data_IF_593674044084
#
_entry.id   IF_593674044084
#
_cell.length_a   1.000
_cell.length_b   1.000
_cell.length_c   1.000
_cell.angle_alpha   90.00
_cell.angle_beta   90.00
_cell.angle_gamma   90.00
#
_symmetry.space_group_name_H-M   'P 1'
#
loop_
_entity.id
_entity.type
_entity.pdbx_description
1 polymer ?
#
# COMPACT_ATOMS: atom_id res chain seq x y z
N UNK A 1 19.40 -32.14 -12.30
CA UNK A 1 20.59 -33.38 -11.77
C UNK A 1 22.30 -33.12 -12.42
N UNK A 2 22.61 -31.89 -12.90
CA UNK A 2 23.53 -31.31 -13.37
C UNK A 2 23.72 -30.30 -12.21
N UNK A 3 23.22 -29.44 -11.91
CA UNK A 3 23.24 -28.83 -10.45
C UNK A 3 23.57 -29.55 -9.37
N UNK A 4 23.67 -30.93 -9.14
CA UNK A 4 23.85 -31.67 -8.20
C UNK A 4 25.71 -31.63 -8.19
N UNK A 5 26.58 -31.90 -9.49
CA UNK A 5 27.52 -32.30 -9.80
C UNK A 5 28.47 -31.01 -9.71
N UNK A 6 28.22 -29.95 -9.86
CA UNK A 6 28.86 -28.45 -9.80
C UNK A 6 29.22 -28.06 -8.62
N UNK A 7 28.15 -28.66 -6.97
CA UNK A 7 28.25 -28.28 -6.05
C UNK A 7 29.27 -28.92 -5.05
N UNK A 8 29.54 -30.49 -5.62
CA UNK A 8 30.47 -31.04 -5.09
C UNK A 8 32.23 -30.93 -5.14
N UNK A 9 32.32 -30.24 -5.87
CA UNK A 9 33.67 -29.86 -6.49
C UNK A 9 34.17 -28.51 -5.84
N UNK A 10 33.86 -28.11 -4.63
CA UNK A 10 35.08 -27.08 -3.90
C UNK A 10 35.42 -27.63 -2.42
N UNK A 11 36.18 -27.81 -1.79
CA UNK A 11 36.93 -28.09 -0.92
C UNK A 11 36.55 -26.70 0.46
N UNK A 12 36.31 -26.96 1.36
CA UNK A 12 36.22 -25.94 2.47
C UNK A 12 34.64 -25.29 2.81
N UNK A 13 33.45 -25.90 3.07
CA UNK A 13 32.31 -25.57 3.40
C UNK A 13 32.81 -25.15 5.28
N UNK A 14 32.91 -24.25 5.29
CA UNK A 14 32.55 -24.04 6.98
C UNK A 14 31.74 -25.14 7.56
N UNK A 15 32.05 -24.82 9.04
CA UNK A 15 30.99 -25.93 9.85
C UNK A 15 29.42 -24.86 10.18
N UNK A 16 29.51 -24.11 10.03
CA UNK A 16 28.19 -23.39 10.04
C UNK A 16 27.45 -23.31 8.50
N UNK A 17 28.18 -23.38 7.39
CA UNK A 17 27.22 -23.82 6.09
C UNK A 17 26.65 -25.05 6.18
N UNK A 18 27.23 -25.89 6.81
CA UNK A 18 26.84 -27.34 6.73
C UNK A 18 25.74 -27.87 7.65
N UNK A 19 25.94 -26.55 8.59
CA UNK A 19 24.26 -26.37 9.24
C UNK A 19 23.10 -26.57 8.73
N UNK A 20 23.51 -25.20 7.98
CA UNK A 20 22.24 -24.59 7.38
C UNK A 20 22.02 -25.57 6.20
N UNK A 21 22.36 -26.06 5.60
CA UNK A 21 22.03 -26.85 4.84
C UNK A 21 21.57 -28.27 5.36
N UNK A 22 21.92 -29.06 6.29
CA UNK A 22 20.91 -29.36 7.36
C UNK A 22 19.16 -29.30 7.87
N UNK A 23 19.37 -28.16 7.99
CA UNK A 23 18.19 -27.51 8.59
C UNK A 23 17.38 -27.12 7.00
N UNK A 24 18.01 -26.78 5.99
CA UNK A 24 16.92 -26.69 4.92
C UNK A 24 16.49 -27.93 4.32
N UNK A 25 17.21 -29.45 4.07
CA UNK A 25 16.96 -30.09 4.08
C UNK A 25 16.10 -31.04 4.87
N UNK A 26 16.24 -30.66 6.40
CA UNK A 26 15.23 -31.04 7.64
C UNK A 26 13.68 -30.14 7.11
N UNK A 27 13.68 -29.31 6.62
CA UNK A 27 12.38 -27.80 6.26
C UNK A 27 11.91 -28.39 5.41
N UNK A 28 12.41 -29.06 4.31
CA UNK A 28 12.13 -29.91 3.01
C UNK A 28 11.31 -30.77 2.82
N UNK A 29 11.43 -31.50 4.01
CA UNK A 29 10.61 -32.84 4.36
C UNK A 29 9.84 -32.91 5.90
N UNK A 30 9.36 -31.53 6.06
CA UNK A 30 8.39 -31.75 6.66
C UNK A 30 7.28 -30.59 6.20
N UNK A 31 6.25 -31.76 5.37
CA UNK A 31 4.67 -31.50 4.94
C UNK A 31 4.24 -32.37 6.10
N UNK A 32 2.68 -31.60 6.73
CA UNK A 32 2.02 -32.35 7.68
C UNK A 32 1.01 -33.20 6.80
N UNK A 33 0.98 -34.72 7.07
CA UNK A 33 0.45 -35.70 6.67
C UNK A 33 -0.59 -35.86 7.96
N UNK A 34 -1.90 -35.74 7.49
CA UNK A 34 -3.09 -36.24 8.50
C UNK A 34 -4.44 -35.93 7.74
N UNK A 35 -4.71 -37.27 7.06
CA UNK A 35 -5.99 -38.31 6.62
C UNK A 35 -6.64 -37.98 7.89
N UNK A 36 -8.10 -37.73 8.15
CA UNK A 36 -8.81 -38.42 9.18
C UNK A 36 -10.11 -38.61 7.84
N UNK A 37 -10.56 -40.22 7.81
CA UNK A 37 -11.71 -40.56 7.18
C UNK A 37 -12.34 -40.83 8.33
N UNK A 38 -13.64 -40.63 8.65
CA UNK A 38 -14.63 -41.13 9.16
C UNK A 38 -15.88 -40.66 8.92
N UNK A 39 -16.68 -41.63 8.13
CA UNK A 39 -17.60 -42.08 8.51
C UNK A 39 -18.95 -42.17 9.37
N UNK A 40 -20.04 -41.86 9.29
CA UNK A 40 -21.08 -41.81 10.39
C UNK A 40 -22.65 -41.55 9.74
N UNK A 41 -23.19 -42.28 9.33
CA UNK A 41 -24.19 -42.48 9.05
C UNK A 41 -25.53 -41.59 9.53
N UNK A 42 -26.70 -41.09 8.92
CA UNK A 42 -27.83 -40.83 9.18
C UNK A 42 -28.44 -40.54 8.06
N UNK A 43 -29.59 -41.42 7.88
CA UNK A 43 -30.44 -41.79 6.65
C UNK A 43 -31.63 -40.83 7.25
N UNK A 44 -32.19 -40.18 6.66
CA UNK A 44 -33.89 -40.07 6.44
C UNK A 44 -34.45 -39.47 4.69
N UNK A 45 -35.30 -40.40 4.26
CA UNK A 45 -35.63 -40.17 3.23
C UNK A 45 -36.99 -39.41 4.03
N UNK A 46 -37.33 -38.57 2.65
CA UNK A 46 -38.88 -37.85 2.38
C UNK A 46 -39.20 -37.95 0.77
N UNK A 47 -40.11 -38.90 0.89
CA UNK A 47 -40.63 -38.55 -0.97
C UNK A 47 -41.09 -37.58 -1.37
N UNK A 48 -41.33 -36.77 -2.65
CA UNK A 48 -42.18 -36.23 -2.92
C UNK A 48 -42.30 -36.50 -4.71
N UNK A 49 -42.99 -36.74 -5.07
CA UNK A 49 -44.48 -36.38 -6.51
C UNK A 49 -42.90 -36.13 -7.10
N UNK A 50 -43.16 -37.10 -8.78
CA UNK A 50 -42.88 -36.31 -10.24
C UNK A 50 -43.90 -36.46 -11.01
N UNK A 51 -43.61 -34.78 -11.18
CA UNK A 51 -44.15 -34.45 -12.13
C UNK A 51 -43.37 -33.81 -13.32
N UNK A 52 -43.94 -34.12 -14.70
CA UNK A 52 -42.85 -33.68 -15.82
C UNK A 52 -43.09 -32.70 -15.99
N UNK A 53 -41.88 -31.76 -16.54
CA UNK A 53 -42.05 -30.65 -17.43
C UNK A 53 -40.60 -30.71 -18.51
N UNK A 54 -41.18 -31.36 -19.51
CA UNK A 54 -40.53 -30.93 -20.77
C UNK A 54 -39.97 -30.03 -21.08
N UNK A 55 -38.22 -29.49 -20.92
CA UNK A 55 -37.67 -28.62 -21.65
C UNK A 55 -36.70 -28.97 -21.52
N UNK A 56 -35.96 -29.70 -22.67
CA UNK A 56 -34.38 -29.65 -23.09
C UNK A 56 -33.57 -28.20 -23.57
N UNK A 57 -32.89 -27.43 -22.20
CA UNK A 57 -32.76 -26.51 -22.99
C UNK A 57 -31.11 -26.20 -22.34
N UNK A 58 -30.41 -26.92 -22.96
CA UNK A 58 -28.87 -26.93 -22.54
C UNK A 58 -28.41 -25.69 -21.87
N UNK A 59 -27.97 -24.72 -21.07
CA UNK A 59 -27.87 -24.12 -20.58
C UNK A 59 -26.64 -23.51 -21.27
N UNK A 60 -26.82 -22.68 -22.07
CA UNK A 60 -25.32 -22.05 -22.61
C UNK A 60 -24.97 -21.11 -21.76
N UNK A 61 -23.58 -21.45 -22.03
CA UNK A 61 -21.95 -20.58 -21.32
C UNK A 61 -22.38 -18.99 -21.50
N UNK A 62 -22.42 -18.55 -20.04
CA UNK A 62 -22.18 -16.92 -20.21
C UNK A 62 -21.37 -16.86 -21.33
N UNK A 63 -21.99 -15.52 -21.74
CA UNK A 63 -21.11 -14.76 -22.81
C UNK A 63 -20.34 -14.65 -22.26
N UNK A 64 -18.81 -14.42 -22.94
CA UNK A 64 -17.25 -14.09 -22.54
C UNK A 64 -17.54 -12.73 -22.11
N UNK A 65 -16.92 -12.20 -21.07
CA UNK A 65 -16.99 -10.51 -20.47
C UNK A 65 -16.49 -9.83 -21.89
N UNK A 66 -17.19 -8.22 -21.74
CA UNK A 66 -16.71 -7.79 -22.69
C UNK A 66 -15.31 -7.45 -22.95
N UNK A 67 -14.97 -6.98 -23.75
CA UNK A 67 -13.37 -7.06 -23.98
C UNK A 67 -12.86 -5.81 -23.37
N UNK A 68 -11.69 -5.67 -22.91
CA UNK A 68 -11.31 -4.56 -21.70
C UNK A 68 -11.43 -3.13 -22.79
N UNK A 69 -12.24 -2.42 -22.10
CA UNK A 69 -12.35 -0.54 -22.32
C UNK A 69 -11.19 -0.34 -22.66
N UNK A 70 -10.25 -0.03 -22.45
CA UNK A 70 -8.85 -0.21 -21.86
C UNK A 70 -7.60 -1.22 -21.73
N UNK A 71 -6.81 -0.98 -22.95
CA UNK A 71 -5.71 -1.87 -23.08
C UNK A 71 -4.47 -0.98 -23.14
N UNK A 72 -4.50 -0.02 -23.10
CA UNK A 72 -2.95 1.11 -22.97
C UNK A 72 -3.31 1.41 -21.44
N UNK A 73 -2.32 1.29 -21.07
CA UNK A 73 -2.17 2.67 -19.32
C UNK A 73 -1.17 2.94 -18.83
N UNK A 74 -0.82 4.25 -18.65
CA UNK A 74 0.48 5.47 -18.64
C UNK A 74 -0.25 6.33 -18.87
N UNK A 75 1.04 7.31 -19.41
CA UNK A 75 0.71 8.42 -20.02
C UNK A 75 -0.52 9.76 -19.11
N UNK A 76 0.07 9.40 -17.88
CA UNK A 76 -0.83 10.15 -16.66
C UNK A 76 -0.34 11.76 -16.97
N UNK A 77 -1.45 12.55 -17.06
CA UNK A 77 -1.30 13.77 -17.45
C UNK A 77 -1.03 14.56 -16.15
N UNK A 78 -0.32 15.65 -16.44
CA UNK A 78 -0.02 16.49 -15.18
C UNK A 78 -0.86 17.19 -14.21
N UNK A 79 -2.30 17.69 -14.76
CA UNK A 79 -3.11 17.98 -14.26
C UNK A 79 -3.85 16.99 -13.38
N UNK A 80 -3.65 15.41 -13.94
CA UNK A 80 -4.20 14.64 -13.07
C UNK A 80 -3.44 14.08 -12.19
N UNK A 81 -2.66 14.32 -12.11
CA UNK A 81 -1.50 14.44 -11.12
C UNK A 81 -1.76 14.38 -9.51
N UNK A 82 -1.94 13.99 -8.27
CA UNK A 82 -2.34 14.33 -7.31
C UNK A 82 -0.78 14.54 -6.41
N UNK A 83 0.04 14.53 -6.43
CA UNK A 83 1.04 15.32 -5.65
C UNK A 83 1.55 15.92 -6.84
N UNK A 84 1.14 17.08 -6.57
CA UNK A 84 1.62 18.11 -7.67
C UNK A 84 2.94 19.08 -7.51
N UNK A 85 3.51 18.69 -6.19
CA UNK A 85 4.55 19.29 -5.83
C UNK A 85 5.57 18.27 -5.23
N UNK A 86 5.49 16.71 -5.92
CA UNK A 86 6.45 16.04 -5.46
C UNK A 86 7.72 16.30 -5.18
N UNK A 87 8.03 16.91 -6.18
CA UNK A 87 9.86 17.42 -6.42
C UNK A 87 10.46 18.65 -5.48
N UNK A 88 9.37 19.41 -4.59
CA UNK A 88 9.53 20.55 -3.85
C UNK A 88 9.68 21.89 -4.69
N UNK A 89 9.32 21.96 -5.99
CA UNK A 89 9.35 23.12 -7.22
C UNK A 89 8.85 24.47 -6.25
N UNK A 90 7.57 24.06 -5.53
CA UNK A 90 6.82 25.07 -5.23
C UNK A 90 6.69 25.24 -3.63
N UNK A 91 6.31 25.85 -2.84
CA UNK A 91 5.94 26.27 -1.55
C UNK A 91 5.04 25.29 -1.05
N UNK A 92 6.06 24.39 -0.17
CA UNK A 92 5.00 23.02 0.50
C UNK A 92 4.00 23.54 1.67
N UNK A 93 4.10 24.60 1.82
CA UNK A 93 3.15 24.87 3.31
C UNK A 93 2.08 26.18 2.71
N UNK A 94 1.49 26.47 4.18
CA UNK A 94 0.19 26.92 3.54
C UNK A 94 -0.94 27.67 2.08
N UNK A 95 0.12 28.40 2.46
CA UNK A 95 -0.50 29.64 1.23
C UNK A 95 0.46 29.10 -0.01
N UNK A 96 1.29 28.28 -0.21
CA UNK A 96 1.33 27.15 -1.15
C UNK A 96 0.37 26.18 -1.74
N UNK A 97 0.14 25.36 -0.81
CA UNK A 97 -0.39 24.07 -0.62
C UNK A 97 -1.67 24.58 -0.99
N UNK A 98 -2.55 26.05 -0.84
CA UNK A 98 -4.08 26.21 -0.86
C UNK A 98 -3.81 26.80 -2.43
N UNK A 99 -2.96 26.94 -3.00
CA UNK A 99 -3.00 27.86 -4.58
C UNK A 99 -3.36 25.96 -5.56
N UNK A 100 -2.65 24.95 -5.05
CA UNK A 100 -2.80 23.99 -4.98
C UNK A 100 -4.01 22.75 -4.96
N UNK A 101 -5.08 23.77 -4.21
CA UNK A 101 -6.30 23.03 -4.13
C UNK A 101 -6.13 22.27 -2.81
N UNK A 102 -5.40 22.07 -1.92
CA UNK A 102 -5.09 21.85 -0.51
C UNK A 102 -6.07 22.07 0.30
N UNK A 103 -6.67 22.23 1.35
CA UNK A 103 -7.71 22.58 2.19
C UNK A 103 -9.12 22.96 1.74
N UNK A 104 -9.31 22.91 0.06
CA UNK A 104 -10.46 23.18 -0.92
C UNK A 104 -11.39 22.80 0.00
N UNK A 105 -12.58 23.36 0.49
CA UNK A 105 -13.94 22.96 1.37
C UNK A 105 -13.98 21.48 1.78
N UNK A 106 -12.57 21.46 2.48
CA UNK A 106 -12.57 20.52 3.22
C UNK A 106 -13.71 20.71 4.21
N UNK A 107 -14.55 21.64 4.63
CA UNK A 107 -15.65 21.90 5.56
C UNK A 107 -16.69 21.01 4.84
N UNK A 108 -17.06 21.29 3.62
CA UNK A 108 -17.96 20.59 3.03
C UNK A 108 -18.13 19.31 2.90
N UNK A 109 -16.61 18.65 2.83
CA UNK A 109 -16.34 16.99 2.72
C UNK A 109 -16.80 16.69 4.49
N UNK A 110 -16.20 17.48 5.10
CA UNK A 110 -16.84 17.23 6.71
C UNK A 110 -17.91 17.25 7.05
N UNK A 111 -18.40 17.82 6.43
CA UNK A 111 -20.61 17.84 6.54
C UNK A 111 -21.25 17.15 5.66
N UNK A 112 -20.52 16.30 4.98
CA UNK A 112 -21.21 15.33 4.00
C UNK A 112 -20.94 14.11 4.93
N UNK A 113 -20.29 14.34 5.95
CA UNK A 113 -20.68 12.79 6.89
C UNK A 113 -19.73 11.78 6.93
N UNK A 114 -18.95 10.98 8.04
CA UNK A 114 -18.33 9.89 7.46
C UNK A 114 -18.82 8.98 6.53
N UNK A 115 -20.36 8.43 6.46
CA UNK A 115 -21.16 7.50 5.75
C UNK A 115 -20.44 7.71 4.40
N UNK A 116 -20.93 8.72 3.82
CA UNK A 116 -20.44 9.52 2.65
C UNK A 116 -19.03 9.48 2.46
N UNK A 117 -18.28 9.76 3.09
CA UNK A 117 -16.48 9.74 3.00
C UNK A 117 -16.69 8.18 2.42
N UNK A 118 -16.69 7.16 3.73
CA UNK A 118 -16.36 6.13 3.36
C UNK A 118 -16.80 5.41 1.97
N UNK A 119 -18.10 5.54 1.75
CA UNK A 119 -18.65 5.15 0.44
C UNK A 119 -17.93 5.53 -1.31
N UNK A 120 -17.62 6.86 -0.70
CA UNK A 120 -17.19 7.40 -2.28
C UNK A 120 -15.36 6.72 -2.01
N UNK A 121 -14.96 6.85 -1.10
CA UNK A 121 -13.33 6.08 -1.06
C UNK A 121 -13.78 4.36 -1.49
N UNK A 122 -14.81 3.68 -0.84
CA UNK A 122 -15.21 2.24 -1.91
C UNK A 122 -15.54 2.67 -3.28
N UNK A 123 -16.04 3.55 -3.22
CA UNK A 123 -16.58 4.01 -5.25
C UNK A 123 -15.21 4.06 -5.71
N UNK A 124 -14.47 4.60 -4.91
CA UNK A 124 -12.99 4.86 -5.75
C UNK A 124 -12.49 3.64 -5.94
N UNK A 125 -12.20 2.56 -5.90
CA UNK A 125 -11.56 1.37 -6.16
C UNK A 125 -10.05 1.76 -5.31
N UNK A 126 -9.89 2.74 -4.49
CA UNK A 126 -8.72 2.67 -3.88
C UNK A 126 -8.57 1.50 -3.20
N UNK A 127 -6.98 1.35 -3.48
CA UNK A 127 -6.46 -0.08 -2.27
C UNK A 127 -5.74 0.51 -1.56
N UNK A 128 -4.97 -0.41 -0.46
CA UNK A 128 -3.75 0.17 0.38
C UNK A 128 -2.63 0.79 0.11
N UNK A 129 -1.88 1.77 -0.38
CA UNK A 129 -0.75 2.01 -0.66
C UNK A 129 0.47 1.48 0.10
N UNK A 130 0.65 0.70 1.23
CA UNK A 130 1.50 0.56 1.84
C UNK A 130 2.12 -1.22 1.45
N UNK A 131 1.61 -1.58 0.71
CA UNK A 131 2.39 -3.31 0.60
C UNK A 131 1.21 -4.02 0.41
N UNK A 132 0.29 -4.37 1.92
CA UNK A 132 -0.70 -5.00 1.76
C UNK A 132 -1.85 -4.82 0.09
N UNK A 133 -1.85 -3.67 -0.50
CA UNK A 133 -2.82 -3.67 -1.44
C UNK A 133 -4.64 -3.56 -0.57
N UNK A 134 -4.77 -4.03 0.75
CA UNK A 134 -5.85 -4.08 1.06
C UNK A 134 -7.04 -3.04 0.83
N UNK A 135 -8.32 -3.24 0.05
CA UNK A 135 -9.27 -1.50 -0.59
C UNK A 135 -9.39 -0.99 0.90
N UNK A 136 -9.23 0.60 0.59
CA UNK A 136 -9.22 0.97 1.59
C UNK A 136 -10.55 1.96 2.33
N UNK A 137 -11.20 1.48 1.59
CA UNK A 137 -12.37 1.92 1.82
C UNK A 137 -13.34 1.26 2.50
N UNK A 138 -13.17 -0.13 2.34
CA UNK A 138 -13.47 -1.42 3.15
C UNK A 138 -13.01 -1.47 4.31
N UNK A 139 -11.14 -0.77 4.93
CA UNK A 139 -10.51 -1.13 5.52
C UNK A 139 -11.34 0.02 6.61
N UNK A 140 -11.50 1.03 6.31
CA UNK A 140 -12.28 2.28 6.92
C UNK A 140 -13.19 1.91 7.64
N UNK A 141 -14.31 1.13 6.58
CA UNK A 141 -15.65 0.83 7.53
C UNK A 141 -15.41 -0.23 8.30
N UNK A 142 -14.79 -0.76 8.78
CA UNK A 142 -14.42 -1.94 10.33
C UNK A 142 -14.66 -0.94 11.36
N UNK A 143 -13.93 0.54 11.63
CA UNK A 143 -14.36 1.58 12.82
C UNK A 143 -15.44 1.14 13.27
N UNK A 144 -15.78 1.34 14.05
CA UNK A 144 -17.06 1.33 15.36
C UNK A 144 -17.91 2.77 14.47
N UNK A 145 -19.44 1.90 14.17
CA UNK A 145 -19.95 3.22 14.13
C UNK A 145 -20.63 4.08 15.10
N UNK A 146 -21.02 3.22 16.23
CA UNK A 146 -21.48 3.56 17.89
C UNK A 146 -19.92 4.20 18.54
N UNK A 147 -19.71 4.74 19.30
CA UNK A 147 -18.30 4.51 20.26
C UNK A 147 -18.83 3.69 21.84
N UNK A 148 -18.29 2.95 22.31
CA UNK A 148 -18.41 2.35 23.67
C UNK A 148 -17.99 2.98 24.45
N UNK A 149 -17.64 4.38 24.29
CA UNK A 149 -17.04 5.38 25.61
C UNK A 149 -15.53 5.35 24.98
N UNK A 150 -14.80 4.83 24.18
CA UNK A 150 -13.54 4.20 23.64
C UNK A 150 -13.39 5.88 22.66
N UNK A 151 -12.37 7.15 22.42
CA UNK A 151 -12.33 7.33 21.51
C UNK A 151 -11.55 6.41 20.23
N UNK A 152 -11.80 6.49 19.02
CA UNK A 152 -11.39 5.97 17.82
C UNK A 152 -10.36 6.91 17.49
N UNK A 153 -9.07 5.80 16.83
CA UNK A 153 -7.98 6.45 16.59
C UNK A 153 -7.42 6.46 14.73
N UNK A 154 -7.07 7.32 14.13
CA UNK A 154 -6.57 7.22 12.76
C UNK A 154 -4.30 7.23 13.26
N UNK A 155 -3.93 6.34 13.08
CA UNK A 155 -2.70 6.16 13.17
C UNK A 155 -2.16 6.08 11.53
N UNK A 156 -1.47 7.55 10.85
CA UNK A 156 -0.67 7.28 9.62
C UNK A 156 0.47 6.46 9.80
N UNK A 157 0.61 5.41 9.15
CA UNK A 157 2.00 4.78 8.78
C UNK A 157 3.15 5.88 8.09
N UNK A 158 3.84 6.62 8.38
CA UNK A 158 4.89 6.97 7.69
C UNK A 158 6.55 6.89 8.23
N UNK A 159 6.66 5.39 8.53
CA UNK A 159 7.92 4.89 8.88
C UNK A 159 8.58 4.63 7.68
N UNK A 160 8.02 4.12 6.58
CA UNK A 160 8.74 3.97 5.41
C UNK A 160 10.48 3.46 5.32
N UNK A 161 10.61 2.36 5.81
CA UNK A 161 11.84 1.55 6.48
C UNK A 161 11.58 0.43 5.58
N UNK A 162 11.04 0.46 4.19
CA UNK A 162 11.26 -0.82 3.19
C UNK A 162 12.05 -0.55 2.09
N UNK A 163 13.21 -1.23 1.95
CA UNK A 163 13.91 -0.95 0.48
C UNK A 163 13.58 -0.43 -0.46
N UNK A 164 14.31 0.65 -0.97
CA UNK A 164 13.75 1.01 -2.48
C UNK A 164 12.69 2.10 -2.27
N UNK A 165 12.57 2.42 -0.70
CA UNK A 165 10.86 3.11 -0.91
C UNK A 165 11.12 4.41 -0.86
N UNK A 166 10.61 5.53 -1.19
CA UNK A 166 11.30 7.13 -0.87
C UNK A 166 9.60 7.63 -0.91
N UNK A 167 8.51 6.93 -1.07
CA UNK A 167 7.31 8.30 -1.84
C UNK A 167 7.07 8.58 -0.61
N UNK A 168 6.55 8.27 0.61
CA UNK A 168 6.30 9.20 1.45
C UNK A 168 6.79 10.18 2.12
N UNK A 169 8.06 9.66 2.44
CA UNK A 169 9.35 10.58 2.39
C UNK A 169 9.05 12.12 1.19
N UNK A 170 8.77 11.93 0.06
CA UNK A 170 8.82 13.21 -0.35
C UNK A 170 7.18 13.73 -0.42
N UNK A 171 5.97 12.78 -0.05
CA UNK A 171 4.89 13.50 0.77
C UNK A 171 5.26 14.37 1.72
N UNK A 172 6.21 14.01 2.74
CA UNK A 172 6.18 14.51 4.16
C UNK A 172 6.95 16.16 4.38
N UNK A 173 7.88 15.87 3.14
CA UNK A 173 9.15 17.00 2.73
C UNK A 173 8.27 17.90 1.97
N UNK A 174 7.72 17.90 0.90
CA UNK A 174 6.80 18.78 -0.40
C UNK A 174 5.46 18.49 -0.22
N UNK A 175 4.64 17.97 0.05
CA UNK A 175 2.94 18.10 0.79
C UNK A 175 2.59 18.09 1.38
N UNK A 176 3.36 18.14 2.52
CA UNK A 176 2.59 17.91 4.44
C UNK A 176 1.04 18.70 4.48
N UNK A 177 0.62 19.23 3.73
CA UNK A 177 -1.01 19.87 4.08
C UNK A 177 -1.85 18.67 3.46
N UNK A 178 -1.57 18.28 2.13
CA UNK A 178 -2.44 17.46 1.82
C UNK A 178 -1.88 16.09 2.49
N UNK A 179 -1.11 15.62 3.09
CA UNK A 179 -1.38 14.72 4.25
C UNK A 179 -2.18 14.95 5.59
N UNK A 180 -1.76 15.91 6.17
CA UNK A 180 -2.66 16.81 7.23
C UNK A 180 -4.45 16.81 7.19
N UNK A 181 -4.85 17.30 5.69
CA UNK A 181 -5.62 17.28 5.29
C UNK A 181 -6.52 15.75 5.16
N UNK A 182 -5.50 15.11 4.43
CA UNK A 182 -5.87 13.50 4.61
C UNK A 182 -6.18 13.03 5.84
N UNK A 183 -5.40 13.30 7.18
CA UNK A 183 -5.59 12.81 8.73
C UNK A 183 -7.19 13.47 8.55
N UNK A 184 -7.64 14.42 8.76
CA UNK A 184 -8.54 14.95 8.72
C UNK A 184 -10.28 14.10 7.92
N UNK A 185 -9.88 14.40 6.79
CA UNK A 185 -10.44 13.56 5.97
C UNK A 185 -10.94 11.99 6.27
N UNK A 186 -10.28 11.42 6.35
CA UNK A 186 -10.05 9.83 6.74
C UNK A 186 -10.72 9.90 8.36
N UNK A 187 -9.79 10.33 8.79
CA UNK A 187 -10.23 10.62 10.92
C UNK A 187 -12.18 10.63 10.31
N UNK A 188 -12.34 11.57 10.14
CA UNK A 188 -13.88 11.83 10.11
C UNK A 188 -14.60 10.85 9.59
N UNK A 189 -14.09 9.77 8.21
CA UNK A 189 -14.74 9.30 7.67
C UNK A 189 -14.49 7.89 8.55
N UNK A 190 -13.62 7.53 9.42
CA UNK A 190 -13.28 6.45 10.36
C UNK A 190 -13.88 6.38 11.58
N UNK A 191 -14.62 8.20 12.06
CA UNK A 191 -15.16 8.66 13.10
C UNK A 191 -13.58 8.84 14.89
N UNK A 192 -12.93 9.29 13.88
CA UNK A 192 -11.58 8.84 14.67
C UNK A 192 -11.45 10.79 15.52
N UNK A 193 -11.06 10.51 16.91
CA UNK A 193 -11.08 11.78 17.51
C UNK A 193 -9.97 12.42 17.29
N UNK A 194 -8.55 11.26 16.97
CA UNK A 194 -7.10 12.31 16.55
C UNK A 194 -6.82 11.16 15.53
N UNK A 195 -5.43 11.94 15.15
CA UNK A 195 -4.94 11.31 14.31
C UNK A 195 -2.84 10.65 14.58
N UNK A 196 -2.52 10.62 14.78
CA UNK A 196 -0.99 9.83 14.91
C UNK A 196 -0.47 9.58 13.77
N UNK A 197 0.48 10.66 13.36
CA UNK A 197 1.36 10.18 12.29
C UNK A 197 2.29 9.66 13.45
N UNK A 198 2.57 8.50 12.53
CA UNK A 198 4.37 7.60 12.93
C UNK A 198 5.23 7.81 11.73
N UNK A 199 6.30 8.58 12.23
CA UNK A 199 7.31 8.96 11.31
C UNK A 199 8.69 8.05 11.46
N UNK A 200 9.36 7.99 10.97
CA UNK A 200 10.34 7.07 10.93
C UNK A 200 11.67 7.68 11.26
N UNK A 201 12.30 7.44 12.38
CA UNK A 201 13.28 7.77 13.33
C UNK A 201 14.23 9.12 12.12
N UNK A 202 14.79 8.30 11.59
CA UNK A 202 15.55 8.93 10.66
C UNK A 202 15.20 10.23 9.98
N UNK A 203 13.66 10.39 9.32
CA UNK A 203 13.61 11.26 8.72
C UNK A 203 13.22 12.59 9.57
N UNK A 204 13.88 13.56 9.86
CA UNK A 204 13.92 14.45 10.81
C UNK A 204 13.88 15.58 10.46
N UNK A 205 14.32 15.73 9.12
CA UNK A 205 13.83 16.96 8.51
C UNK A 205 12.53 16.97 7.57
N UNK A 206 12.06 15.99 7.39
CA UNK A 206 10.52 15.65 6.61
C UNK A 206 9.34 15.81 7.57
N UNK A 207 9.48 15.32 9.13
CA UNK A 207 9.21 15.45 10.36
C UNK A 207 9.04 17.40 11.12
N UNK A 208 10.31 17.38 11.22
CA UNK A 208 10.33 19.18 11.53
C UNK A 208 9.24 19.72 10.10
N UNK A 209 9.36 19.41 8.85
CA UNK A 209 8.68 20.37 7.64
C UNK A 209 7.18 19.61 8.12
N UNK A 210 6.57 19.06 8.21
CA UNK A 210 5.46 18.40 8.80
C UNK A 210 4.82 19.06 10.31
N UNK A 211 6.11 19.01 11.21
CA UNK A 211 5.75 19.83 12.38
C UNK A 211 5.15 21.31 12.09
N UNK A 212 5.79 21.97 11.35
CA UNK A 212 5.71 23.38 10.93
C UNK A 212 4.35 23.44 10.33
N UNK A 213 3.74 22.78 9.11
CA UNK A 213 2.97 22.48 8.35
C UNK A 213 1.37 22.13 9.11
N UNK A 214 2.00 21.44 10.19
CA UNK A 214 0.84 21.49 11.41
C UNK A 214 0.47 22.59 12.26
N UNK A 215 1.75 22.97 12.79
CA UNK A 215 1.64 24.51 13.52
C UNK A 215 0.91 25.89 12.82
N UNK A 216 0.81 25.48 11.05
CA UNK A 216 -0.01 26.64 10.07
C UNK A 216 -1.36 25.97 10.09
N UNK A 217 -1.67 24.66 9.89
CA UNK A 217 -2.91 24.17 10.19
C UNK A 217 -3.72 24.55 11.51
N UNK A 218 -3.51 24.33 12.50
CA UNK A 218 -3.63 24.89 13.82
C UNK A 218 -4.48 26.45 13.86
N UNK A 219 -2.94 26.62 13.17
CA UNK A 219 -3.41 28.61 14.04
C UNK A 219 -4.01 29.19 12.72
N UNK A 220 -4.81 28.40 11.31
CA UNK A 220 -5.64 28.66 10.98
C UNK A 220 -7.18 28.20 11.45
N UNK A 221 -6.92 27.19 12.26
CA UNK A 221 -8.63 26.66 12.67
C UNK A 221 -8.54 25.52 11.81
N UNK A 222 -7.99 24.87 10.78
CA UNK A 222 -8.19 23.80 9.79
C UNK A 222 -7.80 22.26 10.64
N UNK A 223 -7.29 22.03 11.84
CA UNK A 223 -7.55 21.29 12.89
C UNK A 223 -7.17 21.68 14.19
N UNK A 224 -7.33 20.64 15.21
CA UNK A 224 -7.87 20.96 16.88
C UNK A 224 -9.39 20.79 17.05
N UNK A 225 -9.78 22.08 17.66
CA UNK A 225 -11.23 22.36 18.29
C UNK A 225 -11.70 22.87 16.68
N UNK A 226 -13.22 22.18 16.36
CA UNK A 226 -13.79 22.84 15.16
C UNK A 226 -13.39 22.99 13.82
N UNK A 227 -12.61 22.14 13.61
CA UNK A 227 -11.96 21.76 12.73
C UNK A 227 -12.37 22.43 11.33
N UNK A 228 -11.79 23.34 10.36
CA UNK A 228 -11.97 23.59 9.37
C UNK A 228 -13.36 24.34 9.59
N UNK A 229 -13.78 24.86 11.05
CA UNK A 229 -14.92 25.53 11.15
C UNK A 229 -16.17 24.49 10.85
N UNK A 230 -15.96 22.97 10.93
CA UNK A 230 -17.19 22.27 10.77
C UNK A 230 -17.84 21.27 11.45
N UNK A 231 -17.92 21.63 13.19
CA UNK A 231 -18.30 21.34 14.26
C UNK A 231 -17.36 19.68 14.62
N UNK A 232 -16.52 19.09 13.76
CA UNK A 232 -16.04 18.01 14.20
C UNK A 232 -14.63 18.73 14.59
N UNK A 233 -14.14 17.84 16.08
CA UNK A 233 -12.93 18.22 16.91
C UNK A 233 -12.18 16.90 16.10
N UNK A 234 -10.83 17.43 15.78
CA UNK A 234 -9.50 16.19 15.50
C UNK A 234 -8.54 17.07 15.89
N UNK A 235 -7.42 16.39 16.50
CA UNK A 235 -5.86 16.49 16.75
C UNK A 235 -5.21 16.08 15.68
N UNK A 236 -4.29 16.25 15.41
CA UNK A 236 -3.00 15.42 14.96
C UNK A 236 -1.96 15.42 15.58
N UNK A 237 -1.11 14.09 16.28
CA UNK A 237 -0.18 14.15 16.73
C UNK A 237 0.87 13.64 15.93
N UNK A 238 2.51 13.99 16.32
CA UNK A 238 3.67 13.34 15.57
C UNK A 238 4.41 12.58 16.30
N UNK A 239 4.04 11.72 16.17
CA UNK A 239 5.18 10.56 17.09
C UNK A 239 6.58 10.30 16.00
N UNK A 240 7.28 9.58 16.53
CA UNK A 240 8.66 9.44 15.64
C UNK A 240 9.32 8.04 16.24
N UNK A 241 9.45 7.47 15.11
CA UNK A 241 10.35 6.18 15.64
C UNK A 241 11.63 6.23 16.23
N UNK A 242 12.50 5.22 15.60
CA UNK A 242 13.69 5.28 16.18
C UNK A 242 15.02 4.07 15.32
N UNK A 243 14.60 4.46 14.27
CA UNK A 243 15.11 3.45 13.25
C UNK A 243 14.49 1.88 13.17
N UNK A 244 13.75 1.48 13.20
CA UNK A 244 13.49 -0.32 13.31
C UNK A 244 12.40 -0.69 12.44
N UNK A 245 12.61 -1.34 10.76
CA UNK A 245 11.93 -1.22 9.73
C UNK A 245 10.30 -2.33 10.71
N UNK A 246 10.73 -3.33 11.55
CA UNK A 246 9.79 -3.75 11.96
C UNK A 246 8.25 -3.02 12.47
N UNK A 247 8.98 -2.06 12.99
CA UNK A 247 7.50 -0.91 13.60
C UNK A 247 6.83 -0.23 12.40
N UNK A 248 7.13 -0.33 10.92
CA UNK A 248 6.42 -0.23 9.92
C UNK A 248 5.69 -1.25 9.83
N UNK A 249 5.59 -2.38 10.71
CA UNK A 249 4.37 -3.52 10.68
C UNK A 249 3.20 -2.77 11.16
N UNK A 250 1.92 -2.62 11.05
CA UNK A 250 0.80 -2.30 11.52
C UNK A 250 0.67 -2.69 12.90
N UNK A 251 0.80 -3.60 13.40
CA UNK A 251 0.55 -3.68 14.84
C UNK A 251 1.83 -3.54 15.89
N UNK A 252 2.90 -3.42 14.99
CA UNK A 252 4.21 -3.67 15.96
C UNK A 252 4.33 -1.59 16.55
N UNK A 253 3.90 -0.80 14.70
CA UNK A 253 3.37 0.38 15.07
C UNK A 253 2.89 1.24 16.28
N UNK A 254 1.58 0.23 16.36
CA UNK A 254 0.76 0.73 17.76
C UNK A 254 1.54 0.13 18.98
N UNK A 255 2.22 -0.78 19.09
CA UNK A 255 3.03 -0.78 20.50
C UNK A 255 4.10 -0.39 20.54
N UNK A 256 4.69 0.15 19.22
CA UNK A 256 5.94 1.06 19.60
C UNK A 256 5.33 2.57 19.78
N UNK A 257 4.32 3.02 19.40
CA UNK A 257 3.44 4.57 19.70
C UNK A 257 2.80 4.11 21.04
N UNK A 258 2.49 3.10 21.60
CA UNK A 258 2.36 3.34 23.30
C UNK A 258 3.76 3.34 24.40
N UNK A 259 4.81 3.15 23.53
CA UNK A 259 5.99 3.16 24.77
C UNK A 259 6.78 1.62 24.45
N UNK A 260 6.15 0.74 23.98
CA UNK A 260 6.42 -0.46 24.12
C UNK A 260 7.59 -0.95 23.00
N UNK A 261 8.09 -1.90 22.99
CA UNK A 261 8.93 -2.82 21.95
C UNK A 261 8.24 -2.80 20.56
N UNK A 262 8.77 -2.17 19.68
CA UNK A 262 7.81 -2.84 17.98
C UNK A 262 7.90 -4.13 18.09
N UNK A 263 7.16 -4.72 18.48
CA UNK A 263 6.88 -6.09 18.78
C UNK A 263 5.31 -6.31 17.78
N UNK A 264 5.29 -7.15 17.06
CA UNK A 264 4.00 -7.38 16.17
C UNK A 264 3.31 -8.07 17.37
N UNK A 265 1.71 -7.56 17.09
CA UNK A 265 1.10 -8.15 17.99
C UNK A 265 -0.09 -9.47 17.51
N UNK A 266 -0.09 -10.78 18.06
CA UNK A 266 -1.19 -11.42 17.17
C UNK A 266 -2.36 -11.30 16.79
N UNK A 267 -2.92 -11.42 15.58
CA UNK A 267 -3.97 -11.04 15.17
C UNK A 267 -5.06 -12.37 15.72
N UNK A 268 -6.22 -12.48 16.45
CA UNK A 268 -6.87 -11.37 16.94
C UNK A 268 -6.53 -10.70 18.27
N UNK A 269 -6.37 -9.95 19.00
CA UNK A 269 -7.49 -8.99 17.80
C UNK A 269 -6.89 -7.94 17.05
N UNK A 270 -7.83 -7.53 15.83
CA UNK A 270 -7.59 -6.86 14.91
C UNK A 270 -7.40 -5.43 15.25
N UNK A 271 -6.90 -4.36 14.88
CA UNK A 271 -6.68 -3.40 15.36
C UNK A 271 -8.20 -2.26 15.48
N UNK A 272 -9.07 -2.61 14.53
CA UNK A 272 -10.21 -1.87 14.78
C UNK A 272 -11.10 -2.28 15.41
N UNK A 273 -10.71 -3.17 16.67
CA UNK A 273 -11.38 -3.43 18.04
C UNK A 273 -10.99 -3.02 18.95
N UNK A 274 -9.44 -3.38 18.51
CA UNK A 274 -8.76 -2.70 19.79
C UNK A 274 -7.26 -3.04 18.79
N UNK A 275 -6.66 -1.50 18.72
CA UNK A 275 -5.82 -1.24 18.57
C UNK A 275 -4.98 -0.15 19.19
N UNK A 276 -4.41 1.10 19.45
CA UNK A 276 -3.75 1.75 19.51
C UNK A 276 -4.39 2.52 21.55
N UNK A 277 -3.70 2.09 22.93
CA UNK A 277 -4.14 2.19 23.53
C UNK A 277 -5.56 1.09 23.64
N UNK A 278 -5.79 0.16 23.33
CA UNK A 278 -6.49 -0.76 23.65
C UNK A 278 -7.98 0.01 22.75
N UNK A 279 -7.79 0.66 22.07
CA UNK A 279 -9.08 1.37 21.26
C UNK A 279 -9.10 0.97 20.05
N UNK A 280 -10.34 1.40 19.21
CA UNK A 280 -10.26 1.17 17.87
C UNK A 280 -9.55 2.04 16.91
N UNK A 281 -9.08 1.12 16.10
CA UNK A 281 -7.70 1.79 15.59
C UNK A 281 -7.19 1.24 14.04
N UNK A 282 -7.44 2.25 13.36
CA UNK A 282 -6.93 2.03 11.95
C UNK A 282 -5.29 2.32 11.59
N UNK A 283 -4.80 1.43 10.73
CA UNK A 283 -3.26 1.78 10.28
C UNK A 283 -3.50 2.55 8.86
N UNK A 284 -2.92 3.21 8.30
CA UNK A 284 -3.11 3.51 6.82
C UNK A 284 -2.04 4.33 6.30
N UNK A 285 -1.06 3.95 5.36
CA UNK A 285 0.00 4.92 4.74
C UNK A 285 -0.18 6.02 4.46
N UNK A 286 0.75 6.93 4.03
CA UNK A 286 0.60 7.82 4.36
C UNK A 286 0.15 8.58 2.38
N UNK A 287 0.53 7.63 1.53
CA UNK A 287 0.09 7.97 0.53
C UNK A 287 -1.60 7.36 0.48
N UNK A 288 -2.34 6.61 1.10
CA UNK A 288 -3.41 6.38 0.91
C UNK A 288 -4.34 7.48 2.02
N UNK A 289 -3.99 7.91 2.82
CA UNK A 289 -4.36 8.93 2.97
C UNK A 289 -4.33 10.05 2.62
N UNK A 290 -3.07 10.80 2.20
CA UNK A 290 -2.85 12.28 1.47
C UNK A 290 -3.78 11.79 0.08
N UNK A 291 -4.25 11.07 -0.84
CA UNK A 291 -4.82 11.02 -1.52
C UNK A 291 -6.36 11.71 -1.20
N UNK A 292 -6.83 10.81 0.08
CA UNK A 292 -8.27 10.99 0.04
C UNK A 292 -8.73 12.35 -0.28
N UNK A 293 -8.32 13.17 -0.04
CA UNK A 293 -9.33 14.32 0.36
C UNK A 293 -9.30 14.96 -1.82
N UNK A 294 -8.48 14.53 -2.47
CA UNK A 294 -8.27 14.86 -3.95
C UNK A 294 -9.58 13.91 -4.30
N UNK A 295 -9.32 12.71 -3.95
CA UNK A 295 -10.29 11.89 -4.88
C UNK A 295 -11.41 12.32 -4.05
N UNK A 296 -12.29 12.78 -3.33
CA UNK A 296 -13.78 13.14 -2.21
C UNK A 296 -13.99 14.89 -3.56
N UNK A 297 -12.85 15.47 -3.49
CA UNK A 297 -12.77 16.56 -4.66
C UNK A 297 -13.30 16.27 -6.14
N UNK A 298 -12.27 15.37 -6.73
CA UNK A 298 -12.44 15.29 -8.19
C UNK A 298 -13.52 14.12 -8.40
N UNK A 299 -13.84 13.27 -6.96
CA UNK A 299 -14.97 12.19 -7.61
C UNK A 299 -13.87 10.78 -7.42
N UNK A 300 -15.01 10.29 -6.99
CA UNK A 300 -14.53 8.90 -6.90
C UNK A 300 -14.22 8.38 -8.65
N UNK A 301 -15.60 8.04 -9.41
CA UNK A 301 -15.39 8.14 -10.98
C UNK A 301 -13.55 8.31 -11.53
N UNK A 302 -13.41 9.71 -11.22
CA UNK A 302 -12.13 10.46 -11.96
C UNK A 302 -11.08 9.16 -11.53
N UNK A 303 -10.79 9.14 -10.25
CA UNK A 303 -9.85 8.28 -9.52
C UNK A 303 -9.97 6.27 -9.89
N UNK A 304 -11.49 6.36 -10.16
CA UNK A 304 -11.40 4.74 -10.75
C UNK A 304 -11.23 4.83 -12.02
N UNK A 305 -10.89 6.08 -12.88
CA UNK A 305 -10.87 5.56 -13.85
C UNK A 305 -9.53 5.48 -14.69
N UNK A 306 -8.50 5.56 -13.43
CA UNK A 306 -7.16 4.97 -14.43
C UNK A 306 -7.09 3.44 -13.78
N UNK A 307 -5.97 2.80 -14.41
CA UNK A 307 -5.65 1.35 -14.20
C UNK A 307 -6.74 0.83 -14.54
N UNK A 308 -6.23 -0.87 -14.01
CA UNK A 308 -7.61 -2.07 -14.76
C UNK A 308 -8.25 -2.03 -12.97
N UNK A 309 -9.34 -2.62 -13.87
CA UNK A 309 -10.07 -3.07 -12.88
C UNK A 309 -9.52 -3.88 -11.78
N UNK A 310 -10.11 -3.45 -10.65
CA UNK A 310 -9.65 -3.66 -9.11
C UNK A 310 -8.09 -3.16 -9.03
N UNK A 311 -7.42 -2.41 -9.61
CA UNK A 311 -6.36 -2.07 -9.87
C UNK A 311 -6.44 0.01 -9.59
N UNK A 312 -7.08 0.01 -9.30
CA UNK A 312 -7.80 1.65 -9.52
C UNK A 312 -7.06 2.84 -8.65
N UNK A 313 -6.83 3.41 -10.19
CA UNK A 313 -6.04 5.28 -9.37
C UNK A 313 -4.75 5.38 -9.98
N UNK A 314 -3.76 6.30 -9.30
CA UNK A 314 -2.68 6.58 -9.33
C UNK A 314 -1.78 5.96 -8.26
N UNK A 315 -0.24 6.20 -8.48
CA UNK A 315 0.55 5.11 -7.79
C UNK A 315 1.87 5.89 -7.74
N UNK A 316 2.90 5.90 -6.61
CA UNK A 316 4.06 6.64 -6.38
C UNK A 316 4.54 5.71 -6.48
N UNK A 317 5.69 5.86 -7.56
CA UNK A 317 6.14 4.65 -7.97
C UNK A 317 7.99 5.12 -7.58
N UNK A 318 8.79 4.51 -6.92
CA UNK A 318 10.29 4.70 -6.63
C UNK A 318 11.08 4.04 -7.28
N UNK A 319 11.84 4.12 -8.42
CA UNK A 319 12.47 3.26 -9.28
C UNK A 319 14.03 3.82 -8.56
N UNK A 320 14.99 2.78 -8.55
CA UNK A 320 15.92 2.86 -7.95
C UNK A 320 17.13 1.73 -8.41
N UNK A 321 18.39 1.70 -8.20
CA UNK A 321 19.17 0.89 -8.35
C UNK A 321 19.86 0.56 -9.94
N UNK A 322 19.90 0.33 -11.25
CA UNK A 322 21.11 0.13 -11.98
C UNK A 322 20.01 0.78 -13.30
N UNK A 323 19.21 2.04 -13.16
CA UNK A 323 18.53 3.02 -14.14
C UNK A 323 19.74 3.84 -14.60
N UNK A 324 19.50 4.72 -15.60
CA UNK A 324 20.29 5.56 -16.18
C UNK A 324 19.70 7.33 -14.57
N UNK A 325 18.76 7.42 -14.35
CA UNK A 325 17.87 8.22 -13.99
C UNK A 325 17.05 7.80 -12.46
N UNK A 326 17.67 7.22 -11.76
CA UNK A 326 16.52 6.93 -10.32
C UNK A 326 15.98 8.30 -9.87
N UNK A 327 14.64 8.16 -10.05
CA UNK A 327 13.33 8.88 -9.68
C UNK A 327 12.36 8.23 -9.03
N UNK A 328 11.48 9.34 -7.90
CA UNK A 328 9.98 8.96 -7.53
C UNK A 328 9.41 10.14 -8.50
N UNK A 329 8.30 9.18 -8.94
CA UNK A 329 7.30 9.62 -9.98
C UNK A 329 5.71 9.03 -9.76
N UNK A 330 4.69 9.93 -9.42
CA UNK A 330 3.13 9.86 -9.99
C UNK A 330 3.17 8.99 -10.77
N UNK A 331 2.33 7.78 -10.99
CA UNK A 331 2.14 7.29 -12.87
C UNK A 331 0.82 6.54 -12.47
N UNK A 332 0.34 6.53 -13.70
CA UNK A 332 -1.61 5.50 -13.42
C UNK A 332 -1.05 4.06 -13.05
N UNK A 333 -1.53 3.33 -12.01
CA UNK A 333 -1.69 2.45 -11.77
C UNK A 333 -1.74 1.26 -13.26
N UNK A 334 -1.23 0.07 -13.39
CA UNK A 334 -0.99 -0.72 -14.35
C UNK A 334 -0.64 0.11 -15.63
N UNK A 335 0.45 0.61 -15.73
CA UNK A 335 1.47 1.05 -16.54
C UNK A 335 1.99 -0.14 -16.96
N UNK A 336 3.05 -0.37 -17.82
CA UNK A 336 4.06 -1.27 -17.98
C UNK A 336 4.73 -1.42 -17.15
N UNK A 337 5.81 -1.97 -16.97
CA UNK A 337 7.04 -2.01 -15.88
C UNK A 337 8.24 -1.67 -16.59
N UNK A 338 8.11 -1.77 -18.21
CA UNK A 338 9.14 -1.55 -19.19
C UNK A 338 8.96 -0.22 -19.44
N UNK A 339 7.49 0.66 -19.69
CA UNK A 339 7.04 1.84 -20.08
C UNK A 339 7.71 2.24 -19.01
N UNK A 340 7.31 2.58 -17.75
CA UNK A 340 7.61 2.96 -16.34
C UNK A 340 9.38 3.41 -16.67
N UNK A 341 10.09 2.69 -16.98
CA UNK A 341 11.56 2.30 -16.70
C UNK A 341 11.84 3.26 -18.19
N UNK A 342 11.56 3.11 -19.22
CA UNK A 342 12.45 4.01 -20.30
C UNK A 342 11.78 4.94 -20.33
N UNK A 343 10.15 5.42 -20.22
CA UNK A 343 9.96 6.72 -19.95
C UNK A 343 10.53 7.64 -19.03
N UNK A 344 10.22 7.82 -17.98
CA UNK A 344 10.54 8.21 -16.54
C UNK A 344 12.15 8.28 -16.00
N UNK A 345 12.81 7.12 -16.59
CA UNK A 345 13.58 6.79 -15.81
C UNK A 345 15.09 7.17 -17.23
N UNK A 346 14.88 7.25 -18.12
CA UNK A 346 15.76 7.09 -18.45
C UNK A 346 16.59 5.60 -19.36
N UNK A 347 15.84 4.38 -18.93
CA UNK A 347 15.66 2.89 -19.07
C UNK A 347 16.66 2.86 -18.51
N UNK A 348 17.21 1.43 -18.29
CA UNK A 348 18.00 0.59 -18.01
C UNK A 348 19.88 0.96 -18.08
N UNK A 349 20.70 0.98 -17.40
CA UNK A 349 21.77 1.19 -17.60
C UNK A 349 22.45 0.27 -18.61
N UNK A 350 22.92 0.98 -19.50
CA UNK A 350 23.44 -0.12 -20.45
C UNK A 350 22.51 -0.61 -21.70
N UNK A 351 21.42 -0.12 -21.72
CA UNK A 351 20.13 -0.25 -22.48
C UNK A 351 19.00 -1.66 -21.88
N UNK A 352 17.93 -2.20 -22.02
CA UNK A 352 16.83 -2.96 -21.91
C UNK A 352 16.97 -4.37 -22.11
N UNK A 353 18.64 -4.86 -22.93
CA UNK A 353 18.79 -5.75 -23.16
C UNK A 353 20.24 -6.41 -21.75
N UNK A 354 20.82 -4.79 -21.52
CA UNK A 354 21.34 -5.28 -19.55
C UNK A 354 20.42 -5.65 -18.74
N UNK A 355 19.42 -5.98 -18.63
CA UNK A 355 18.74 -6.09 -17.88
C UNK A 355 18.77 -7.65 -17.11
N UNK A 356 18.89 -7.68 -16.06
CA UNK A 356 18.90 -8.96 -15.34
C UNK A 356 17.75 -9.53 -14.73
N UNK A 357 17.54 -8.89 -13.69
CA UNK A 357 15.93 -8.83 -12.57
C UNK A 357 15.43 -7.18 -12.46
N UNK A 358 14.17 -7.57 -11.98
CA UNK A 358 13.52 -6.27 -11.08
C UNK A 358 12.96 -6.86 -9.80
N UNK A 359 13.28 -6.13 -8.67
CA UNK A 359 12.14 -6.31 -7.38
C UNK A 359 11.11 -5.18 -7.80
N UNK A 360 9.70 -5.49 -8.03
CA UNK A 360 8.91 -4.24 -9.00
C UNK A 360 8.35 -4.24 -7.56
N UNK A 361 8.58 -4.31 -6.11
CA UNK A 361 7.46 -4.03 -5.08
C UNK A 361 8.11 -3.32 -3.91
N UNK A 362 9.59 -3.06 -3.44
CA UNK A 362 10.02 -3.06 -2.47
C UNK A 362 10.89 -4.28 -2.00
N UNK A 363 11.30 -4.62 -1.52
CA UNK A 363 12.56 -5.90 -0.78
C UNK A 363 11.70 -6.79 -0.58
N UNK A 364 10.56 -6.73 0.23
CA UNK A 364 9.62 -7.68 0.88
C UNK A 364 8.84 -8.33 -0.47
N UNK A 365 9.10 -8.42 -1.73
CA UNK A 365 8.79 -8.88 -3.23
C UNK A 365 9.60 -9.70 -3.66
N UNK A 366 9.09 -10.50 -4.50
CA UNK A 366 10.06 -11.80 -4.92
C UNK A 366 10.45 -10.88 -6.44
N UNK A 367 11.54 -11.28 -6.71
CA UNK A 367 12.60 -10.83 -8.11
C UNK A 367 11.39 -11.32 -8.87
N UNK A 368 11.20 -10.51 -10.38
CA UNK A 368 11.52 -11.00 -11.59
C UNK A 368 12.42 -10.79 -12.51
N UNK A 369 12.65 -11.77 -12.93
CA UNK A 369 13.79 -12.29 -14.39
C UNK A 369 13.01 -11.02 -15.51
N UNK A 370 13.96 -10.87 -16.05
CA UNK A 370 14.11 -9.95 -17.34
C UNK A 370 12.76 -10.35 -18.23
N UNK A 371 12.31 -11.61 -18.67
CA UNK A 371 10.97 -12.06 -19.86
C UNK A 371 9.85 -11.56 -19.02
N UNK A 372 10.00 -11.46 -17.63
CA UNK A 372 8.70 -11.30 -17.68
C UNK A 372 8.68 -10.02 -17.33
N UNK A 373 9.60 -9.11 -16.74
CA UNK A 373 9.24 -7.76 -16.50
C UNK A 373 9.17 -7.53 -18.02
N UNK A 374 9.28 -7.89 -19.38
CA UNK A 374 9.03 -7.38 -20.64
C UNK A 374 7.93 -6.66 -21.00
N UNK A 375 6.51 -7.87 -20.52
CA UNK A 375 5.32 -7.46 -20.27
C UNK A 375 4.02 -6.82 -19.14
N UNK A 376 4.87 -7.18 -18.09
CA UNK A 376 4.05 -7.19 -17.05
C UNK A 376 3.55 -5.49 -16.39
N UNK A 377 2.41 -5.77 -15.84
CA UNK A 377 1.94 -4.67 -15.29
C UNK A 377 2.59 -4.12 -14.41
N UNK A 378 2.17 -2.83 -13.88
CA UNK A 378 2.53 -2.31 -12.23
C UNK A 378 1.28 -2.01 -11.69
N UNK A 379 0.51 -3.20 -11.21
CA UNK A 379 -0.67 -3.09 -10.15
C UNK A 379 -0.77 -4.35 -9.87
N UNK A 380 -1.20 -4.30 -8.27
CA UNK A 380 -1.16 -5.58 -7.55
C UNK A 380 -1.90 -6.82 -8.62
N UNK A 381 -2.71 -7.15 -9.09
CA UNK A 381 -3.56 -8.32 -9.69
C UNK A 381 -2.06 -8.98 -11.26
N UNK A 382 -1.58 -8.24 -11.17
CA UNK A 382 -0.96 -8.60 -12.78
C UNK A 382 0.90 -8.74 -11.78
N UNK A 383 1.01 -8.34 -10.86
CA UNK A 383 2.07 -8.78 -10.74
C UNK A 383 2.09 -10.20 -9.23
N UNK A 384 1.28 -10.35 -8.90
CA UNK A 384 0.66 -11.24 -7.91
C UNK A 384 0.14 -12.49 -9.16
N UNK A 385 -0.15 -12.45 -10.06
CA UNK A 385 -0.01 -13.12 -11.13
C UNK A 385 1.48 -13.90 -11.84
N UNK A 386 1.83 -13.36 -11.57
CA UNK A 386 3.20 -13.62 -11.61
C UNK A 386 4.12 -13.89 -10.60
N UNK A 387 3.32 -14.13 -9.74
CA UNK A 387 4.27 -15.01 -8.27
C UNK A 387 4.79 -13.73 -7.58
N UNK A 388 4.92 -12.42 -7.90
CA UNK A 388 5.58 -11.25 -6.77
C UNK A 388 4.44 -10.56 -6.29
N UNK A 389 4.86 -9.06 -6.34
CA UNK A 389 3.85 -8.53 -5.95
C UNK A 389 4.25 -7.57 -5.88
N UNK A 390 3.14 -5.96 -6.09
CA UNK A 390 3.32 -4.77 -6.16
C UNK A 390 3.82 -4.29 -4.94
N UNK A 391 4.09 -4.18 -4.14
CA UNK A 391 4.07 -3.78 -2.77
C UNK A 391 3.95 -2.02 -2.29
N UNK A 392 4.88 -1.65 -2.01
CA UNK A 392 5.10 -0.09 -2.14
C UNK A 392 5.23 0.58 -3.39
N UNK A 393 5.58 -0.40 -4.28
CA UNK A 393 5.90 0.21 -5.44
C UNK A 393 7.05 0.62 -5.62
N UNK A 394 8.35 0.11 -4.88
CA UNK A 394 9.65 0.26 -5.15
C UNK A 394 10.27 -0.24 -6.03
N UNK A 395 10.39 0.28 -7.40
CA UNK A 395 11.24 -0.68 -8.24
C UNK A 395 12.52 -0.64 -7.89
N UNK A 396 13.59 -1.36 -8.11
CA UNK A 396 14.85 -2.01 -7.29
C UNK A 396 15.31 -2.49 -8.75
N UNK A 397 15.69 -2.38 -9.89
CA UNK A 397 16.70 -2.54 -11.11
C UNK A 397 17.81 -2.95 -10.78
N UNK A 398 17.83 -4.08 -11.31
CA UNK A 398 19.32 -4.90 -11.41
C UNK A 398 20.04 -5.41 -12.70
N UNK A 399 20.75 -4.88 -13.25
CA UNK A 399 21.55 -5.03 -14.31
C UNK A 399 22.60 -6.59 -14.31
N UNK A 400 23.14 -6.70 -15.74
CA UNK A 400 23.76 -8.21 -15.30
C UNK A 400 25.20 -7.96 -15.18
N UNK A 401 25.53 -6.53 -14.29
CA UNK A 401 26.95 -6.68 -13.41
C UNK A 401 26.84 -6.57 -12.44
N UNK A 402 25.67 -6.93 -11.72
CA UNK A 402 25.36 -7.44 -10.61
C UNK A 402 25.14 -8.83 -9.90
N UNK A 403 26.08 -9.18 -9.08
CA UNK A 403 26.12 -10.42 -8.52
C UNK A 403 24.38 -10.18 -7.43
N UNK A 404 23.67 -11.44 -8.32
CA UNK A 404 22.38 -10.34 -7.98
C UNK A 404 22.10 -11.87 -6.50
N UNK A 405 23.14 -12.90 -6.00
CA UNK A 405 23.00 -13.52 -5.00
C UNK A 405 23.54 -12.57 -3.60
N UNK A 406 24.36 -11.90 -4.23
CA UNK A 406 24.92 -10.88 -3.19
C UNK A 406 23.77 -10.04 -2.70
N UNK A 407 23.53 -9.69 -3.86
CA UNK A 407 22.10 -8.46 -3.52
C UNK A 407 21.13 -8.86 -2.60
N UNK A 408 20.79 -9.95 -3.04
CA UNK A 408 19.81 -10.68 -2.33
C UNK A 408 19.93 -11.32 -0.76
N UNK A 409 21.22 -11.90 -0.70
CA UNK A 409 21.73 -12.08 1.04
C UNK A 409 22.38 -10.89 1.88
N UNK A 410 21.89 -9.61 1.14
CA UNK A 410 21.96 -8.62 1.80
C UNK A 410 20.44 -7.97 2.30
N UNK A 411 19.67 -8.21 1.99
CA UNK A 411 17.93 -7.97 2.40
C UNK A 411 17.83 -8.91 3.39
#
# INVERSE_FOLDING_TARGET
MALRRALLRSAEISPDRKAALEYLHYLSRAQPTRSLTGAGLYSAGKSFSTQAATTSSTPQPPPPPPPPEKTHFGDLKDEDRIFTNLYGQHDPFLKGAMKRGDWHRTKDLVLKGADWIVNEMKKSGLRGRGGAGFPSGLKWSFMPKVSDGRPSYLVVNADESEPGTCKDREIMRHDPHKLLEGCLIAGVGMRASAAYIYIRGEYVNERLNLLKAREEAYAAGLLGKNACGSGYDFDVHIHFGAGAYICGEETALLESLEGKQGKPRLKPPFPANAGLYGCPTTVTNVETVAVSPTILRRGPEWFASFGRKNNSGTKLFCVSGHVNKPCTVEEEMSIPLKELIEKHCGGVRGGWDNLLAIIPGGSSVPLLPKHICDDVLMDYDALKAVQSGLGTAAVIVMDKSTDVVDAIARL
#
